data_IF_039197014254
#
_entry.id   IF_039197014254
#
_cell.length_a   1.000
_cell.length_b   1.000
_cell.length_c   1.000
_cell.angle_alpha   90.00
_cell.angle_beta   90.00
_cell.angle_gamma   90.00
#
_symmetry.space_group_name_H-M   'P 1'
#
loop_
_entity.id
_entity.type
_entity.pdbx_description
1 polymer ?
#
# COMPACT_ATOMS: atom_id res chain seq x y z
N UNK A 1 30.48 -9.96 0.06
CA UNK A 1 29.56 -9.08 -0.06
C UNK A 1 28.38 -9.10 0.06
N UNK A 2 27.65 -8.35 -0.19
CA UNK A 2 26.66 -8.03 0.25
C UNK A 2 25.62 -7.96 -1.00
N UNK A 3 25.87 -8.07 -2.27
CA UNK A 3 25.68 -7.80 -3.79
C UNK A 3 24.07 -8.03 -3.96
N UNK A 4 23.69 -8.64 -2.78
CA UNK A 4 22.84 -9.64 -3.35
C UNK A 4 21.22 -8.85 -3.33
N UNK A 5 21.34 -7.42 -2.71
CA UNK A 5 20.18 -6.66 -3.26
C UNK A 5 19.16 -7.08 -2.28
N UNK A 6 19.76 -7.73 -1.08
CA UNK A 6 18.55 -7.66 0.11
C UNK A 6 18.46 -6.97 0.78
N UNK A 7 17.11 -6.36 0.98
CA UNK A 7 16.44 -5.31 1.76
C UNK A 7 15.63 -5.48 2.97
N UNK A 8 15.64 -5.35 4.23
CA UNK A 8 15.05 -5.23 5.27
C UNK A 8 14.12 -4.46 5.39
N UNK A 9 12.84 -4.73 5.54
CA UNK A 9 12.07 -3.53 5.42
C UNK A 9 10.89 -3.84 6.18
N UNK A 10 10.64 -2.62 6.96
CA UNK A 10 9.73 -2.48 8.12
C UNK A 10 8.44 -1.60 8.13
N UNK A 11 7.32 -3.10 8.13
CA UNK A 11 5.75 -2.41 7.97
C UNK A 11 4.96 -3.13 9.14
N UNK A 12 4.57 -1.76 9.87
CA UNK A 12 3.66 -2.20 11.15
C UNK A 12 3.89 -2.82 12.30
N UNK A 13 5.60 -2.64 12.44
CA UNK A 13 5.98 -3.00 13.04
C UNK A 13 6.82 -4.50 13.52
N UNK A 14 6.66 -5.27 11.94
CA UNK A 14 7.26 -6.58 11.47
C UNK A 14 8.38 -5.80 10.60
N UNK A 15 9.27 -7.21 10.42
CA UNK A 15 10.17 -7.13 9.41
C UNK A 15 10.05 -7.79 8.23
N UNK A 16 10.48 -7.58 7.41
CA UNK A 16 10.60 -8.37 5.98
C UNK A 16 11.58 -8.64 5.00
N UNK A 17 12.25 -9.42 4.65
CA UNK A 17 13.70 -9.64 3.64
C UNK A 17 13.21 -10.10 2.29
N UNK A 18 13.18 -8.90 1.84
CA UNK A 18 13.09 -9.01 0.48
C UNK A 18 14.12 -9.17 -0.50
N UNK A 19 14.31 -9.40 -1.76
CA UNK A 19 15.34 -9.57 -2.29
C UNK A 19 15.16 -8.88 -3.76
N UNK A 20 15.26 -7.97 -4.07
CA UNK A 20 15.58 -7.08 -5.18
C UNK A 20 16.56 -7.33 -6.17
N UNK A 21 15.89 -7.64 -7.65
CA UNK A 21 17.16 -8.17 -8.88
C UNK A 21 17.86 -6.63 -8.73
N UNK A 22 19.33 -7.44 -9.57
CA UNK A 22 20.27 -6.51 -9.57
C UNK A 22 20.13 -5.22 -10.12
N UNK A 23 20.11 -4.53 -9.76
CA UNK A 23 20.03 -2.66 -10.21
C UNK A 23 18.50 -2.33 -10.05
N UNK A 24 17.52 -3.71 -9.21
CA UNK A 24 16.62 -2.41 -8.96
C UNK A 24 16.10 -1.97 -7.21
N UNK A 25 17.12 -1.98 -6.80
CA UNK A 25 17.21 -1.82 -4.97
C UNK A 25 16.53 -0.66 -5.19
N UNK A 26 16.71 0.25 -5.73
CA UNK A 26 16.29 1.95 -5.64
C UNK A 26 15.12 1.50 -5.49
N UNK A 27 14.55 1.06 -6.48
CA UNK A 27 13.25 0.48 -6.84
C UNK A 27 12.08 0.38 -6.00
N UNK A 28 12.79 -0.55 -5.28
CA UNK A 28 12.22 -1.23 -4.39
C UNK A 28 12.07 -0.56 -2.77
N UNK A 29 13.36 0.33 -2.56
CA UNK A 29 13.07 0.91 -1.58
C UNK A 29 12.15 2.58 -2.03
N UNK A 30 11.83 3.03 -2.78
CA UNK A 30 10.98 4.25 -3.25
C UNK A 30 9.52 3.39 -3.33
N UNK A 31 9.73 2.46 -3.47
CA UNK A 31 8.19 1.77 -3.51
C UNK A 31 7.60 1.02 -1.79
N UNK A 32 8.92 0.65 -1.21
CA UNK A 32 8.82 0.57 0.55
C UNK A 32 8.31 1.91 1.03
N UNK A 33 8.98 3.11 0.43
CA UNK A 33 8.37 4.71 0.83
C UNK A 33 6.92 5.23 0.73
N UNK A 34 6.39 4.59 -0.54
CA UNK A 34 5.24 4.66 -0.89
C UNK A 34 4.15 3.79 -0.15
N UNK A 35 4.61 2.80 0.19
CA UNK A 35 3.72 1.75 0.66
C UNK A 35 3.73 2.45 2.25
N UNK A 36 5.05 2.82 2.82
CA UNK A 36 4.52 2.77 4.27
C UNK A 36 4.06 4.51 4.10
N UNK A 37 4.26 5.34 3.54
CA UNK A 37 3.39 6.30 3.42
C UNK A 37 1.64 6.31 3.62
N UNK A 38 1.28 5.12 2.52
CA UNK A 38 -0.24 4.89 2.58
C UNK A 38 -0.40 4.22 3.52
N UNK A 39 0.17 3.16 3.94
CA UNK A 39 0.21 2.81 5.59
C UNK A 39 -0.36 3.73 6.59
N UNK A 40 0.43 5.13 6.75
CA UNK A 40 0.45 5.87 7.70
C UNK A 40 -1.11 6.46 7.25
N UNK A 41 -1.09 6.93 6.10
CA UNK A 41 -2.24 7.92 5.90
C UNK A 41 -3.54 7.04 6.45
N UNK A 42 -3.50 5.77 5.96
CA UNK A 42 -4.64 4.72 5.90
C UNK A 42 -5.04 4.33 7.49
N UNK A 43 -4.20 4.53 8.33
CA UNK A 43 -4.22 4.08 9.77
C UNK A 43 -4.86 5.07 10.42
N UNK A 44 -4.65 7.03 9.82
CA UNK A 44 -5.50 7.76 10.63
C UNK A 44 -7.05 7.93 10.36
N UNK A 45 -6.94 7.48 8.81
CA UNK A 45 -8.46 7.39 8.63
C UNK A 45 -9.04 5.93 9.67
N UNK A 46 -8.73 5.13 9.43
CA UNK A 46 -9.27 3.22 9.91
C UNK A 46 -8.42 3.09 10.59
N UNK A 47 -8.10 3.97 12.04
CA UNK A 47 -7.39 3.45 13.49
C UNK A 47 -7.80 2.17 14.12
N UNK A 48 -9.30 2.16 13.75
CA UNK A 48 -10.00 0.46 14.42
C UNK A 48 -9.73 -0.32 13.62
N UNK A 49 -8.94 -0.50 12.22
CA UNK A 49 -8.86 -2.20 11.50
C UNK A 49 -7.42 -2.63 11.92
N UNK A 50 -7.48 -3.83 11.88
CA UNK A 50 -6.30 -4.53 12.18
C UNK A 50 -5.24 -4.49 11.75
N UNK A 51 -3.85 -4.93 12.00
CA UNK A 51 -2.55 -4.66 10.85
C UNK A 51 -2.88 -5.17 9.61
N UNK A 52 -3.58 -6.59 9.64
CA UNK A 52 -3.82 -7.39 8.03
C UNK A 52 -4.37 -6.41 7.37
N UNK A 53 -5.89 -6.03 8.02
CA UNK A 53 -6.97 -4.88 6.97
C UNK A 53 -5.87 -3.95 6.56
N UNK A 54 -5.14 -3.14 7.45
CA UNK A 54 -4.47 -1.93 7.19
C UNK A 54 -3.30 -2.19 6.05
N UNK A 55 -2.94 -3.55 5.67
CA UNK A 55 -1.97 -3.72 5.09
C UNK A 55 -2.43 -3.88 3.59
N UNK A 56 -3.82 -5.21 3.43
CA UNK A 56 -4.74 -4.87 2.60
C UNK A 56 -4.93 -3.92 1.81
N UNK A 57 -6.14 -2.79 2.51
CA UNK A 57 -6.29 -1.33 1.99
C UNK A 57 -5.40 -0.48 1.88
N UNK A 58 -4.08 -0.29 2.58
CA UNK A 58 -2.88 0.44 2.05
C UNK A 58 -2.89 0.09 0.29
N UNK A 59 -2.55 -1.66 0.31
CA UNK A 59 -1.79 -1.52 -1.00
C UNK A 59 -3.02 -1.79 -2.44
N UNK A 60 -4.19 -2.13 -1.51
CA UNK A 60 -5.03 -1.76 -2.63
C UNK A 60 -5.36 -0.57 -2.98
N UNK A 61 -5.36 0.79 -2.22
CA UNK A 61 -5.57 2.00 -2.54
C UNK A 61 -4.33 2.73 -3.45
N UNK A 62 -2.96 1.40 -3.02
CA UNK A 62 -2.03 2.49 -3.85
C UNK A 62 -1.95 2.08 -5.19
N UNK A 63 -2.38 0.76 -5.58
CA UNK A 63 -2.40 0.14 -6.83
C UNK A 63 -3.79 0.74 -7.33
N UNK A 64 -5.04 0.93 -6.73
CA UNK A 64 -5.98 1.78 -7.47
C UNK A 64 -5.75 2.96 -7.74
N UNK A 65 -4.58 4.07 -7.29
CA UNK A 65 -4.02 5.32 -7.48
C UNK A 65 -3.22 5.10 -8.94
N UNK A 66 -2.59 4.52 -8.75
CA UNK A 66 -1.15 4.02 -9.79
C UNK A 66 -2.68 3.75 -11.41
N UNK A 67 -3.38 2.53 -11.22
CA UNK A 67 -4.26 2.14 -12.40
C UNK A 67 -4.45 3.62 -12.96
N UNK A 68 -5.51 4.49 -11.97
CA UNK A 68 -6.00 5.57 -12.06
C UNK A 68 -5.30 6.80 -13.21
N UNK A 69 -3.57 6.71 -12.63
CA UNK A 69 -3.03 7.78 -12.89
C UNK A 69 -2.72 7.02 -14.52
N UNK A 70 -3.13 6.17 -14.60
CA UNK A 70 -2.33 5.31 -16.16
C UNK A 70 -3.42 5.67 -16.65
N UNK A 71 -4.61 5.74 -16.76
CA UNK A 71 -5.81 5.84 -17.32
C UNK A 71 -5.97 7.15 -17.67
N UNK A 72 -5.19 7.91 -16.72
CA UNK A 72 -5.03 9.58 -17.57
C UNK A 72 -6.49 10.51 -17.51
N UNK A 73 -7.61 10.39 -17.03
CA UNK A 73 -8.87 10.52 -17.07
C UNK A 73 -9.55 10.87 -15.91
N UNK A 74 -8.71 10.73 -14.78
CA UNK A 74 -9.25 10.58 -13.44
C UNK A 74 -8.94 12.48 -12.90
N UNK A 75 -9.76 13.27 -12.69
CA UNK A 75 -9.49 14.41 -11.70
C UNK A 75 -9.11 13.94 -10.56
N UNK A 76 -8.71 14.67 -10.03
CA UNK A 76 -8.51 13.88 -8.21
C UNK A 76 -9.76 13.92 -7.84
N UNK A 77 -10.83 14.77 -7.66
CA UNK A 77 -11.54 14.77 -6.85
C UNK A 77 -12.43 13.01 -7.10
N UNK A 78 -12.48 13.02 -8.57
CA UNK A 78 -12.75 11.80 -8.72
C UNK A 78 -12.24 10.54 -7.98
N UNK A 79 -11.20 10.47 -7.84
CA UNK A 79 -9.90 9.75 -7.74
C UNK A 79 -9.86 9.00 -6.59
N UNK A 80 -10.59 10.54 -6.13
CA UNK A 80 -10.85 10.64 -3.92
C UNK A 80 -11.92 9.56 -3.75
N UNK A 81 -13.43 10.31 -4.73
CA UNK A 81 -14.12 9.24 -4.36
C UNK A 81 -14.27 8.25 -4.78
N UNK A 82 -13.82 7.73 -5.83
CA UNK A 82 -13.35 6.20 -6.25
C UNK A 82 -13.17 5.50 -4.89
N UNK A 83 -11.40 5.80 -4.51
CA UNK A 83 -10.99 5.80 -3.40
C UNK A 83 -11.70 5.25 -2.15
N UNK A 84 -12.69 5.93 -1.41
CA UNK A 84 -13.52 6.29 -0.81
C UNK A 84 -14.21 5.23 -0.88
N UNK A 85 -14.92 4.92 -1.83
CA UNK A 85 -15.91 3.77 -2.46
C UNK A 85 -15.31 2.57 -1.77
N UNK A 86 -14.35 2.62 -2.67
CA UNK A 86 -13.37 1.32 -2.26
C UNK A 86 -12.84 0.36 -1.21
N UNK A 87 -12.52 1.60 -0.57
CA UNK A 87 -12.27 1.73 1.12
C UNK A 87 -13.26 0.34 1.81
N UNK A 88 -14.84 1.24 1.59
CA UNK A 88 -15.85 1.24 2.05
C UNK A 88 -15.95 -0.55 1.94
N UNK A 89 -16.02 -1.17 0.60
CA UNK A 89 -16.36 -2.53 0.27
C UNK A 89 -15.28 -3.00 0.95
N UNK A 90 -14.03 -2.85 0.81
CA UNK A 90 -12.71 -3.51 1.34
C UNK A 90 -13.18 -3.87 2.77
N UNK A 91 -12.87 -2.98 3.92
CA UNK A 91 -13.43 -2.92 4.97
C UNK A 91 -14.58 -4.26 5.43
N UNK A 92 -15.95 -4.05 4.73
CA UNK A 92 -16.93 -4.62 4.81
C UNK A 92 -16.61 -5.81 4.57
N UNK A 93 -15.94 -6.14 3.48
CA UNK A 93 -15.70 -7.64 2.99
C UNK A 93 -14.88 -8.17 4.05
N UNK A 94 -13.48 -7.46 4.42
CA UNK A 94 -12.33 -8.40 5.17
C UNK A 94 -13.14 -8.49 6.40
N UNK A 95 -14.52 -7.62 7.03
CA UNK A 95 -15.18 -7.34 8.54
C UNK A 95 -16.04 -9.01 8.46
N UNK A 96 -16.60 -9.14 7.42
CA UNK A 96 -17.73 -10.21 7.05
C UNK A 96 -16.63 -11.84 7.23
N UNK A 97 -15.16 -11.92 7.12
CA UNK A 97 -14.74 -13.13 6.64
C UNK A 97 -14.52 -13.46 7.83
N UNK A 98 -14.78 -12.96 9.54
CA UNK A 98 -14.41 -13.74 10.42
C UNK A 98 -14.81 -15.38 10.46
#
# INVERSE_FOLDING_TARGET
MSGDGVRVLRFLGREYSVRAPAGEERRLQDAAALLQAEITASKKKFPYVTSNELMVLSALNLCARQLGAQDGECDEADAVERIATLNRRILDHLQRQD
#
